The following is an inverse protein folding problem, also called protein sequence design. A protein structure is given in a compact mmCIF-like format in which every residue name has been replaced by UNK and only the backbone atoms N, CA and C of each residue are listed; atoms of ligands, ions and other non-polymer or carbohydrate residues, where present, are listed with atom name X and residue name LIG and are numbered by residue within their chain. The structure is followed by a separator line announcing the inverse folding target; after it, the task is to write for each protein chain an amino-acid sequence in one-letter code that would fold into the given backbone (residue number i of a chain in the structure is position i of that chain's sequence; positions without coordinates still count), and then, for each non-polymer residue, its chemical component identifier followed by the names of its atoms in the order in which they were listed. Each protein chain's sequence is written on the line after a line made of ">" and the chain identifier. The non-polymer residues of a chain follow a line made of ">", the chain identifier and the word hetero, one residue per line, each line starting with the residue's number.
data_IF_593277110702
#
_entry.id   IF_593277110702
#
_cell.length_a   1.000
_cell.length_b   1.000
_cell.length_c   1.000
_cell.angle_alpha   90.00
_cell.angle_beta   90.00
_cell.angle_gamma   90.00
#
_symmetry.space_group_name_H-M   'P 1'
#
loop_
_entity.id
_entity.type
_entity.pdbx_description
1 polymer ?
#
# COMPACT_ATOMS: atom_id res chain seq x y z
N UNK A 1 -55.16 33.03 12.24
CA UNK A 1 -54.59 31.72 11.77
C UNK A 1 -53.20 32.21 11.93
N UNK A 2 -52.75 31.25 12.93
CA UNK A 2 -51.18 30.91 12.97
C UNK A 2 -50.97 29.84 12.15
N UNK A 3 -49.80 30.13 11.04
CA UNK A 3 -49.54 29.55 10.51
C UNK A 3 -48.05 29.04 11.07
N UNK A 4 -48.47 28.06 11.47
CA UNK A 4 -46.65 27.43 12.38
C UNK A 4 -45.67 27.07 11.29
N UNK A 5 -44.71 27.44 10.90
CA UNK A 5 -43.79 27.21 9.73
C UNK A 5 -42.83 25.78 10.35
N UNK A 6 -43.06 24.57 10.13
CA UNK A 6 -42.07 23.60 10.96
C UNK A 6 -40.35 23.64 10.43
N UNK A 7 -39.66 23.95 11.02
CA UNK A 7 -38.18 24.33 11.13
C UNK A 7 -37.56 22.73 11.07
N UNK A 8 -37.26 22.67 9.57
CA UNK A 8 -36.94 21.39 9.18
C UNK A 8 -35.55 21.13 9.60
N UNK A 9 -35.32 20.87 10.63
CA UNK A 9 -33.92 20.29 11.14
C UNK A 9 -33.05 19.43 10.55
N UNK A 10 -32.48 19.39 9.54
CA UNK A 10 -31.26 18.73 9.02
C UNK A 10 -30.44 19.14 9.62
N UNK A 11 -30.54 17.77 10.78
CA UNK A 11 -28.50 17.32 11.22
C UNK A 11 -27.77 16.46 9.79
N UNK A 12 -27.12 17.42 9.43
CA UNK A 12 -25.66 17.24 8.21
C UNK A 12 -25.26 15.58 9.34
N UNK A 13 -25.24 14.71 9.28
CA UNK A 13 -24.30 14.06 9.88
C UNK A 13 -22.92 13.63 8.75
N UNK A 14 -21.99 14.25 9.72
CA UNK A 14 -20.88 14.99 9.03
C UNK A 14 -20.04 13.03 9.38
N UNK A 15 -19.19 13.02 8.39
CA UNK A 15 -18.65 11.24 8.14
C UNK A 15 -17.44 12.36 8.93
N UNK A 16 -16.88 11.50 10.88
CA UNK A 16 -15.99 11.71 11.32
C UNK A 16 -15.07 10.78 10.72
N UNK A 17 -13.94 11.13 9.59
CA UNK A 17 -12.79 11.04 9.06
C UNK A 17 -11.82 10.53 10.12
N UNK A 18 -11.55 9.41 10.52
CA UNK A 18 -10.79 8.97 11.27
C UNK A 18 -9.61 9.30 11.09
N UNK A 19 -8.52 10.45 11.04
CA UNK A 19 -7.25 10.73 11.23
C UNK A 19 -6.31 9.17 11.43
N UNK A 20 -5.83 8.46 9.93
CA UNK A 20 -4.96 7.39 10.26
C UNK A 20 -3.86 8.32 11.07
N UNK A 21 -3.48 7.54 12.16
CA UNK A 21 -2.31 7.67 12.73
C UNK A 21 -0.92 7.85 11.78
N UNK A 22 -0.57 8.91 10.98
CA UNK A 22 0.95 8.91 10.50
C UNK A 22 1.91 8.30 11.07
N UNK A 23 2.25 6.90 10.57
CA UNK A 23 3.30 5.81 11.39
C UNK A 23 4.44 6.50 10.86
N UNK A 24 5.46 6.67 11.58
CA UNK A 24 6.68 7.23 11.39
C UNK A 24 7.50 5.41 11.10
N UNK A 25 7.77 5.10 9.59
CA UNK A 25 8.26 3.71 9.71
C UNK A 25 9.68 4.05 10.08
N UNK A 26 10.68 3.15 11.13
CA UNK A 26 11.80 3.03 10.77
C UNK A 26 12.06 3.17 9.18
N UNK A 27 13.13 3.61 8.63
CA UNK A 27 14.03 4.17 7.09
C UNK A 27 13.71 2.73 6.19
N UNK A 28 14.14 1.66 7.43
CA UNK A 28 14.38 0.21 6.59
C UNK A 28 12.89 -0.37 5.78
N UNK A 29 11.78 -0.05 6.71
CA UNK A 29 10.26 -0.31 6.67
C UNK A 29 9.97 0.78 5.48
N UNK A 30 10.10 1.86 4.92
CA UNK A 30 9.58 2.75 4.52
C UNK A 30 10.12 2.54 2.93
N UNK A 31 11.08 2.11 3.09
CA UNK A 31 12.38 2.18 2.03
C UNK A 31 11.76 0.24 0.77
N UNK A 32 11.39 -0.34 2.05
CA UNK A 32 11.06 -1.71 1.43
C UNK A 32 9.10 -1.64 1.37
N UNK A 33 8.40 -0.71 1.80
CA UNK A 33 7.34 -0.49 1.79
C UNK A 33 7.28 0.29 0.20
N UNK A 34 7.66 1.60 -0.30
CA UNK A 34 8.24 2.05 -1.79
C UNK A 34 8.66 0.98 -2.22
N UNK A 35 9.51 -0.09 -2.27
CA UNK A 35 10.04 -1.28 -3.07
C UNK A 35 8.26 -2.40 -3.14
N UNK A 36 7.63 -2.52 -2.42
CA UNK A 36 6.66 -3.18 -2.79
C UNK A 36 5.57 -2.69 -3.19
N UNK A 37 4.87 -1.52 -3.20
CA UNK A 37 4.37 -0.77 -3.76
C UNK A 37 4.92 -0.52 -5.35
N UNK A 38 6.24 -0.03 -5.62
CA UNK A 38 6.87 -0.27 -7.31
C UNK A 38 6.61 -1.44 -7.45
N UNK A 39 6.90 -2.90 -6.77
CA UNK A 39 6.67 -3.81 -7.56
C UNK A 39 4.80 -4.63 -7.82
N UNK A 40 3.61 -4.58 -6.98
CA UNK A 40 2.80 -4.25 -7.09
C UNK A 40 2.00 -3.30 -8.64
N UNK A 41 3.14 -2.18 -8.63
CA UNK A 41 2.20 -1.47 -9.42
C UNK A 41 2.94 -2.00 -10.93
N UNK A 42 4.48 -2.21 -10.83
CA UNK A 42 4.46 -2.48 -12.48
C UNK A 42 4.05 -3.64 -12.45
N UNK A 43 3.94 -4.81 -11.81
CA UNK A 43 3.23 -5.79 -11.92
C UNK A 43 1.75 -5.90 -12.84
N UNK A 44 1.23 -5.15 -12.13
CA UNK A 44 -0.14 -4.58 -12.59
C UNK A 44 -0.24 -3.58 -13.88
N UNK A 45 0.94 -3.16 -14.45
CA UNK A 45 0.82 -2.92 -15.56
C UNK A 45 1.07 -3.53 -16.63
N UNK A 46 1.29 -4.51 -16.61
CA UNK A 46 2.06 -6.00 -17.43
C UNK A 46 0.93 -6.20 -18.32
N UNK A 47 1.05 -6.02 -19.52
CA UNK A 47 -0.47 -6.25 -20.73
C UNK A 47 0.61 -6.12 -21.61
N UNK A 48 0.26 -8.21 -22.27
CA UNK A 48 1.07 -8.56 -23.57
C UNK A 48 0.76 -8.16 -24.82
N UNK A 49 -0.25 -6.92 -25.05
CA UNK A 49 -0.51 -6.29 -25.89
C UNK A 49 -0.12 -4.99 -26.04
N UNK A 50 0.81 -4.44 -25.06
CA UNK A 50 1.81 -3.25 -25.52
C UNK A 50 2.67 -3.95 -26.36
N UNK A 51 3.32 -2.66 -26.83
CA UNK A 51 4.22 -2.53 -27.63
C UNK A 51 5.22 -3.41 -26.59
N UNK A 52 6.41 -4.36 -27.30
CA UNK A 52 7.57 -5.05 -26.76
C UNK A 52 8.68 -4.20 -26.14
N UNK A 53 8.27 -3.02 -26.61
CA UNK A 53 9.56 -2.31 -26.02
C UNK A 53 9.07 -1.79 -24.78
N UNK A 54 7.70 -1.23 -24.67
CA UNK A 54 6.89 -1.02 -23.01
C UNK A 54 6.92 -2.33 -22.54
N UNK A 55 6.55 -3.88 -23.08
CA UNK A 55 6.71 -4.75 -21.97
C UNK A 55 8.48 -5.34 -21.28
N UNK A 56 9.14 -4.76 -22.17
CA UNK A 56 10.37 -4.83 -21.96
C UNK A 56 10.91 -4.02 -20.81
N UNK A 57 10.09 -3.06 -20.53
CA UNK A 57 10.46 -1.63 -20.09
C UNK A 57 9.77 -2.01 -18.29
N UNK A 58 8.53 -2.72 -18.27
CA UNK A 58 7.45 -2.90 -17.25
C UNK A 58 8.22 -4.07 -16.31
N UNK A 59 8.87 -5.10 -17.27
CA UNK A 59 8.91 -6.36 -17.04
C UNK A 59 10.56 -6.08 -16.32
N UNK A 60 11.57 -5.54 -16.51
CA UNK A 60 12.59 -4.79 -15.97
C UNK A 60 12.74 -3.97 -14.57
N UNK A 61 11.40 -3.16 -15.06
CA UNK A 61 11.45 -2.40 -13.45
C UNK A 61 10.36 -3.25 -12.82
N UNK A 62 10.09 -3.95 -12.73
CA UNK A 62 9.16 -5.13 -11.69
C UNK A 62 10.04 -5.69 -10.97
N UNK A 63 10.93 -6.14 -12.18
CA UNK A 63 12.23 -7.72 -11.57
C UNK A 63 13.18 -6.75 -10.73
N UNK A 64 13.52 -5.24 -11.22
CA UNK A 64 14.32 -4.81 -10.17
C UNK A 64 13.28 -4.85 -8.58
N UNK A 65 12.35 -3.72 -8.37
CA UNK A 65 11.48 -3.37 -7.04
C UNK A 65 11.43 -4.58 -6.46
N UNK A 66 10.72 -5.55 -7.49
CA UNK A 66 10.36 -6.92 -6.35
C UNK A 66 11.80 -7.86 -5.93
N UNK A 67 12.53 -8.21 -6.81
CA UNK A 67 13.86 -8.69 -6.16
C UNK A 67 14.36 -7.90 -4.81
N UNK A 68 14.58 -6.38 -4.83
CA UNK A 68 14.75 -5.91 -3.61
C UNK A 68 13.49 -6.22 -2.72
N UNK A 69 12.46 -5.63 -2.36
CA UNK A 69 11.69 -6.57 -1.48
C UNK A 69 11.59 -7.24 -1.03
N UNK A 70 11.25 -8.36 -1.93
CA UNK A 70 11.74 -9.86 -1.84
C UNK A 70 12.46 -10.26 -0.91
N UNK A 71 14.13 -9.92 -1.36
CA UNK A 71 15.00 -9.21 -0.08
C UNK A 71 14.78 -8.78 0.88
N UNK A 72 14.77 -7.90 1.24
CA UNK A 72 14.00 -7.05 2.62
C UNK A 72 12.84 -7.86 3.38
N UNK A 73 11.89 -8.35 2.71
CA UNK A 73 10.92 -9.04 3.72
C UNK A 73 11.09 -9.72 4.70
N UNK A 74 11.86 -10.88 4.23
CA UNK A 74 12.61 -11.97 5.49
C UNK A 74 13.23 -11.44 6.61
N UNK A 75 14.19 -10.49 5.92
CA UNK A 75 15.21 -9.48 7.29
C UNK A 75 14.43 -9.08 8.34
N UNK A 76 12.81 -7.92 7.19
CA UNK A 76 12.45 -6.98 8.43
C UNK A 76 11.60 -7.86 9.31
N UNK A 77 10.93 -9.19 8.48
CA UNK A 77 9.53 -9.71 9.50
C UNK A 77 10.42 -10.16 10.22
N UNK A 78 11.53 -10.60 10.60
CA UNK A 78 12.15 -11.75 11.46
C UNK A 78 12.93 -10.10 12.31
N UNK A 79 13.08 -9.16 12.05
CA UNK A 79 13.94 -8.01 12.89
C UNK A 79 12.58 -7.07 13.42
N UNK A 80 11.64 -7.51 12.79
CA UNK A 80 10.32 -6.48 13.89
C UNK A 80 9.40 -7.14 14.32
N UNK A 81 9.50 -8.96 14.35
CA UNK A 81 8.84 -9.65 14.97
C UNK A 81 8.23 -9.73 16.12
N UNK A 82 8.49 -8.54 17.18
CA UNK A 82 8.19 -8.49 18.39
C UNK A 82 7.47 -7.21 18.42
N UNK A 83 7.12 -6.00 16.98
CA UNK A 83 6.79 -5.07 17.20
C UNK A 83 5.31 -5.23 16.50
N UNK A 84 4.39 -6.02 16.89
CA UNK A 84 2.99 -6.10 16.31
C UNK A 84 2.50 -4.90 15.23
N UNK A 85 2.42 -3.91 15.47
CA UNK A 85 2.17 -2.46 14.55
C UNK A 85 2.94 -2.80 13.12
N UNK A 86 4.66 -3.03 13.31
CA UNK A 86 5.23 -3.35 12.22
C UNK A 86 5.10 -4.08 11.57
N UNK A 87 4.79 -5.47 12.26
CA UNK A 87 4.92 -6.55 11.28
C UNK A 87 3.03 -6.58 10.68
N UNK A 88 2.22 -6.05 11.62
CA UNK A 88 1.06 -6.31 10.58
C UNK A 88 0.99 -5.53 9.23
N UNK A 89 1.92 -4.09 9.19
CA UNK A 89 2.28 -3.72 7.68
C UNK A 89 2.97 -4.56 7.11
N UNK A 90 4.30 -5.06 7.72
CA UNK A 90 5.07 -6.16 6.75
C UNK A 90 4.32 -7.29 5.87
N UNK A 91 3.31 -7.45 7.02
CA UNK A 91 2.76 -9.14 6.52
C UNK A 91 1.56 -8.85 5.61
N UNK A 92 1.19 -7.47 5.38
CA UNK A 92 0.47 -6.86 4.20
C UNK A 92 0.98 -7.29 2.71
N UNK A 93 2.44 -7.32 2.72
CA UNK A 93 2.57 -7.52 1.38
C UNK A 93 3.79 -8.95 1.32
N UNK A 94 3.00 -10.10 2.57
CA UNK A 94 4.16 -11.59 2.28
C UNK A 94 3.67 -11.81 0.82
N UNK A 95 2.95 -11.44 0.41
CA UNK A 95 2.65 -12.21 -0.88
C UNK A 95 4.32 -11.79 -2.17
N UNK A 96 5.05 -10.86 -1.83
CA UNK A 96 5.84 -10.20 -3.03
C UNK A 96 7.11 -11.61 -2.40
N UNK A 97 7.37 -12.34 -1.96
CA UNK A 97 8.24 -13.30 -1.99
C UNK A 97 7.71 -14.63 -2.97
N UNK A 98 6.61 -14.42 -2.87
CA UNK A 98 6.15 -15.54 -3.87
C UNK A 98 6.54 -15.66 -5.37
N UNK A 99 6.88 -14.80 -6.19
CA UNK A 99 7.58 -14.21 -7.40
C UNK A 99 8.61 -14.14 -7.64
N UNK A 100 9.92 -14.81 -6.54
CA UNK A 100 11.42 -14.91 -6.53
C UNK A 100 11.95 -15.31 -5.12
#
# INVERSE_FOLDING_TARGET
>A
MKKQLPILLLLAILPVSKAEPHISYPREVAVFIEHAEDCEHFAGEFDPDLPQKEQHRISAAAQRVCAAAGKQYPKLIRKYQGNARISKVLQQYSHITDYY
#
